data_IF_652907525462
#
_entry.id   IF_652907525462
#
_cell.length_a   1.000
_cell.length_b   1.000
_cell.length_c   1.000
_cell.angle_alpha   90.00
_cell.angle_beta   90.00
_cell.angle_gamma   90.00
#
_symmetry.space_group_name_H-M   'P 1'
#
loop_
_entity.id
_entity.type
_entity.pdbx_description
1 polymer ?
#
# COMPACT_ATOMS: atom_id res chain seq x y z
N UNK A 1 14.80 -8.64 -27.74
CA UNK A 1 13.90 -9.04 -26.69
C UNK A 1 12.62 -8.36 -26.83
N UNK A 2 11.63 -9.31 -25.96
CA UNK A 2 10.57 -8.42 -26.47
C UNK A 2 10.42 -7.49 -24.92
N UNK A 3 9.48 -7.01 -24.94
CA UNK A 3 9.06 -5.94 -23.82
C UNK A 3 8.65 -6.55 -22.78
N UNK A 4 8.12 -7.55 -22.75
CA UNK A 4 8.06 -8.81 -21.67
C UNK A 4 9.77 -9.27 -20.86
N UNK A 5 10.50 -9.75 -21.60
CA UNK A 5 11.71 -10.10 -21.32
C UNK A 5 12.79 -8.97 -21.00
N UNK A 6 12.49 -7.86 -21.05
CA UNK A 6 12.98 -6.56 -20.72
C UNK A 6 12.31 -6.49 -19.30
N UNK A 7 11.14 -6.10 -19.09
CA UNK A 7 11.09 -6.58 -17.52
C UNK A 7 11.12 -7.60 -16.68
N UNK A 8 11.32 -8.37 -17.41
CA UNK A 8 11.97 -9.65 -16.54
C UNK A 8 13.37 -10.03 -16.08
N UNK A 9 14.26 -9.06 -17.07
CA UNK A 9 15.53 -8.52 -16.88
C UNK A 9 15.70 -7.63 -15.41
N UNK A 10 14.68 -6.99 -15.27
CA UNK A 10 14.92 -5.82 -14.07
C UNK A 10 13.87 -6.36 -12.74
N UNK A 11 12.94 -6.56 -13.07
CA UNK A 11 11.64 -7.39 -11.93
C UNK A 11 12.51 -8.82 -11.89
N UNK A 12 13.29 -8.83 -10.86
CA UNK A 12 13.74 -10.34 -10.73
C UNK A 12 13.66 -10.58 -9.78
N UNK A 13 13.17 -12.29 -9.51
CA UNK A 13 12.93 -12.86 -7.86
C UNK A 13 14.05 -12.36 -6.84
N UNK A 14 15.56 -11.94 -7.49
CA UNK A 14 15.90 -10.96 -6.70
C UNK A 14 16.00 -9.75 -5.48
N UNK A 15 15.56 -9.25 -6.53
CA UNK A 15 15.02 -7.95 -6.10
C UNK A 15 13.45 -8.00 -5.44
N UNK A 16 12.63 -9.06 -6.14
CA UNK A 16 11.43 -8.89 -5.37
C UNK A 16 11.33 -9.50 -3.61
N UNK A 17 12.58 -10.64 -3.49
CA UNK A 17 12.88 -11.01 -2.66
C UNK A 17 13.25 -9.93 -1.89
N UNK A 18 14.43 -9.23 -1.79
CA UNK A 18 15.52 -8.44 -1.28
C UNK A 18 14.60 -6.88 -1.14
N UNK A 19 12.89 -6.60 -1.88
CA UNK A 19 11.61 -5.19 -1.23
C UNK A 19 10.97 -6.15 0.00
N UNK A 20 10.28 -7.47 -0.35
CA UNK A 20 9.79 -8.14 0.33
C UNK A 20 10.90 -8.12 2.14
N UNK A 21 11.34 -8.37 1.78
CA UNK A 21 12.37 -8.70 2.80
C UNK A 21 12.95 -7.54 3.95
N UNK A 22 13.43 -6.65 3.06
CA UNK A 22 13.61 -5.28 3.42
C UNK A 22 12.50 -4.31 4.33
N UNK A 23 11.24 -5.21 3.76
CA UNK A 23 9.98 -4.10 4.15
C UNK A 23 9.98 -4.53 5.96
N UNK A 24 10.01 -5.72 5.98
CA UNK A 24 10.22 -6.13 7.52
C UNK A 24 11.24 -7.01 8.04
N UNK A 25 12.41 -6.05 8.56
CA UNK A 25 13.59 -6.63 8.56
C UNK A 25 13.97 -7.55 9.77
N UNK A 26 12.84 -8.37 10.48
CA UNK A 26 13.18 -9.04 11.26
C UNK A 26 12.90 -10.27 10.89
N UNK A 27 13.20 -11.26 11.74
CA UNK A 27 13.59 -13.07 11.23
C UNK A 27 12.13 -13.58 11.50
N UNK A 28 11.83 -14.08 10.66
CA UNK A 28 10.32 -14.55 10.25
C UNK A 28 10.09 -15.70 11.50
N UNK A 29 10.84 -16.26 11.68
CA UNK A 29 10.83 -17.50 12.92
C UNK A 29 10.58 -16.91 14.41
N UNK A 30 10.65 -15.57 14.38
CA UNK A 30 10.67 -15.11 16.43
C UNK A 30 9.33 -14.38 16.09
N UNK A 31 9.02 -14.22 17.58
CA UNK A 31 7.95 -13.01 17.63
C UNK A 31 8.04 -11.99 17.84
N UNK A 32 7.89 -10.92 16.97
CA UNK A 32 8.19 -9.77 16.92
C UNK A 32 7.52 -8.57 17.76
N UNK A 33 8.40 -7.61 18.40
CA UNK A 33 8.05 -6.56 19.03
C UNK A 33 7.00 -5.48 18.12
N UNK A 34 6.17 -5.30 18.28
CA UNK A 34 5.34 -4.13 17.52
C UNK A 34 5.73 -2.87 17.76
N UNK A 35 6.02 -2.50 18.82
CA UNK A 35 6.96 -1.28 18.96
C UNK A 35 8.35 -1.29 17.94
N UNK A 36 9.15 -2.16 17.71
CA UNK A 36 10.02 -1.57 17.00
C UNK A 36 9.64 -2.04 15.50
N UNK A 37 8.25 -2.98 15.02
CA UNK A 37 7.82 -2.92 13.95
C UNK A 37 7.16 -1.27 13.27
N UNK A 38 6.78 -1.00 14.23
CA UNK A 38 5.73 0.93 13.95
C UNK A 38 7.14 2.01 14.36
N UNK A 39 8.16 1.41 14.47
CA UNK A 39 9.00 2.37 14.57
C UNK A 39 10.18 2.92 13.45
N UNK A 40 10.49 4.26 13.67
CA UNK A 40 10.79 5.07 12.65
C UNK A 40 12.19 3.83 11.99
N UNK A 41 12.79 3.74 12.74
CA UNK A 41 14.00 2.37 12.23
C UNK A 41 13.50 1.94 11.22
N UNK A 42 12.55 1.12 11.41
CA UNK A 42 11.92 0.06 10.91
C UNK A 42 11.72 0.73 9.73
N UNK A 43 10.85 1.71 9.20
CA UNK A 43 10.49 2.71 8.06
C UNK A 43 11.58 2.82 7.29
N UNK A 44 12.90 3.82 7.80
CA UNK A 44 13.78 4.34 7.71
C UNK A 44 14.95 2.80 6.99
N UNK A 45 14.84 1.66 7.57
CA UNK A 45 15.39 0.49 6.65
C UNK A 45 14.73 0.26 5.67
N UNK A 46 13.89 0.37 5.78
CA UNK A 46 12.78 0.06 4.36
C UNK A 46 13.03 0.76 3.19
N UNK A 47 12.81 2.56 3.60
CA UNK A 47 13.85 3.29 2.53
C UNK A 47 15.15 3.18 2.02
N UNK A 48 15.94 2.85 3.00
CA UNK A 48 17.20 2.53 2.29
C UNK A 48 17.44 1.51 1.76
N UNK A 49 16.66 0.24 1.96
CA UNK A 49 16.46 -0.70 0.83
C UNK A 49 16.01 -0.44 -0.51
N UNK A 50 15.16 0.29 -0.53
CA UNK A 50 13.96 0.72 -1.92
C UNK A 50 15.08 1.85 -2.82
N UNK A 51 16.00 3.19 -2.04
CA UNK A 51 16.97 3.77 -2.71
C UNK A 51 18.39 3.29 -3.08
N UNK A 52 18.59 1.72 -2.51
CA UNK A 52 20.18 1.16 -2.51
C UNK A 52 19.58 0.12 -3.61
N UNK A 53 18.46 -0.38 -4.02
CA UNK A 53 18.14 -1.45 -4.50
C UNK A 53 18.09 -1.53 -6.20
N UNK A 54 18.08 -2.63 -7.17
CA UNK A 54 17.10 -1.87 -8.61
C UNK A 54 16.32 -1.37 -8.60
N UNK A 55 15.09 -1.43 -7.41
CA UNK A 55 13.50 -0.86 -7.79
C UNK A 55 13.30 0.23 -8.24
N UNK A 56 14.18 1.33 -8.14
CA UNK A 56 13.80 2.72 -9.35
C UNK A 56 14.17 2.27 -10.71
N UNK A 57 14.75 1.44 -10.97
CA UNK A 57 15.37 0.89 -12.93
C UNK A 57 14.17 -0.06 -13.17
N UNK A 58 13.76 -0.80 -12.21
CA UNK A 58 12.54 -1.40 -12.52
C UNK A 58 11.25 -0.29 -12.62
N UNK A 59 10.98 0.10 -11.60
CA UNK A 59 9.84 1.42 -11.50
C UNK A 59 9.96 1.93 -13.16
N UNK A 60 11.32 2.55 -13.87
CA UNK A 60 11.37 3.17 -14.52
C UNK A 60 11.31 2.46 -15.77
N UNK A 61 11.53 1.47 -15.98
CA UNK A 61 11.21 0.34 -16.82
C UNK A 61 9.83 -0.16 -17.32
N UNK A 62 9.14 -0.28 -16.24
CA UNK A 62 7.60 -0.70 -16.37
C UNK A 62 6.84 0.84 -16.86
N UNK A 63 7.19 2.21 -16.40
CA UNK A 63 6.78 3.59 -16.91
C UNK A 63 7.15 3.49 -18.45
N UNK A 64 8.22 3.10 -19.32
CA UNK A 64 8.33 3.25 -20.34
C UNK A 64 7.48 2.29 -21.04
N UNK A 65 6.37 1.30 -20.88
CA UNK A 65 5.28 0.79 -21.73
C UNK A 65 4.30 1.76 -21.69
N UNK A 66 4.51 2.86 -21.31
CA UNK A 66 3.20 3.69 -21.51
C UNK A 66 3.75 4.71 -20.82
N UNK A 67 4.28 5.67 -21.80
CA UNK A 67 5.31 6.86 -21.38
C UNK A 67 3.68 8.49 -21.02
N UNK A 68 2.73 7.77 -21.87
CA UNK A 68 1.52 8.91 -21.31
C UNK A 68 0.74 8.42 -20.05
N UNK A 69 1.12 7.18 -19.34
CA UNK A 69 0.82 6.56 -18.48
C UNK A 69 -0.83 6.05 -18.25
N UNK A 70 -0.54 5.30 -19.59
CA UNK A 70 -2.16 4.76 -19.73
C UNK A 70 -1.40 3.16 -19.19
N UNK A 71 -2.47 2.67 -18.37
CA UNK A 71 -2.21 1.10 -17.85
C UNK A 71 -1.79 0.21 -19.52
N UNK A 72 -0.83 -0.01 -19.65
CA UNK A 72 -0.64 -1.38 -20.40
C UNK A 72 -1.41 -2.39 -20.32
N UNK A 73 -1.52 -3.05 -21.39
CA UNK A 73 -2.43 -4.45 -21.62
C UNK A 73 -0.75 -5.50 -20.63
N UNK A 74 -0.57 -5.52 -19.82
CA UNK A 74 0.27 -6.75 -19.15
C UNK A 74 -0.84 -7.56 -17.84
N UNK A 75 -0.38 -8.64 -18.17
CA UNK A 75 -0.46 -9.62 -16.89
C UNK A 75 0.94 -9.52 -16.05
N UNK A 76 0.19 -8.81 -14.66
CA UNK A 76 1.27 -8.72 -13.52
C UNK A 76 2.00 -9.96 -13.13
N UNK A 77 0.59 -10.45 -13.44
CA UNK A 77 1.20 -12.42 -12.85
C UNK A 77 2.67 -13.19 -13.15
N UNK A 78 2.29 -12.93 -14.72
CA UNK A 78 3.20 -13.08 -15.53
C UNK A 78 4.68 -12.90 -15.29
N UNK A 79 4.83 -11.82 -14.13
CA UNK A 79 6.19 -11.32 -14.16
C UNK A 79 6.50 -12.17 -12.52
N UNK A 80 5.65 -13.06 -12.33
CA UNK A 80 6.23 -14.57 -10.64
C UNK A 80 5.93 -15.61 -11.12
N UNK A 81 6.39 -15.82 -10.12
CA UNK A 81 6.25 -17.84 -10.15
C UNK A 81 4.83 -18.25 -10.48
N UNK A 82 3.88 -19.33 -10.96
CA UNK A 82 3.13 -19.91 -10.77
C UNK A 82 2.22 -20.26 -8.97
N UNK A 83 1.10 -19.31 -8.92
CA UNK A 83 0.22 -19.47 -7.90
C UNK A 83 0.31 -20.83 -6.63
N UNK A 84 0.74 -21.94 -7.32
CA UNK A 84 1.44 -23.09 -6.45
C UNK A 84 2.51 -22.96 -6.16
N UNK A 85 3.81 -22.26 -6.84
CA UNK A 85 4.52 -22.15 -6.03
C UNK A 85 4.95 -21.52 -4.49
N UNK A 86 5.78 -22.00 -3.32
CA UNK A 86 6.36 -22.02 -2.41
C UNK A 86 6.78 -20.20 -2.43
N UNK A 87 7.44 -20.42 -3.53
CA UNK A 87 8.03 -18.98 -3.66
C UNK A 87 7.17 -17.49 -4.05
N UNK A 88 5.85 -17.88 -4.40
CA UNK A 88 4.53 -17.03 -5.15
C UNK A 88 4.73 -16.24 -4.04
N UNK A 89 4.06 -16.54 -2.51
CA UNK A 89 3.98 -15.34 -1.77
C UNK A 89 4.76 -14.54 -1.27
N UNK A 90 6.23 -14.45 -1.22
CA UNK A 90 7.26 -13.55 -1.02
C UNK A 90 7.32 -12.75 -2.73
N UNK A 91 7.61 -13.33 -3.52
CA UNK A 91 7.58 -12.92 -4.76
C UNK A 91 6.45 -11.45 -5.19
N UNK A 92 5.04 -12.02 -4.84
CA UNK A 92 4.10 -11.75 -4.70
C UNK A 92 3.76 -10.32 -3.97
N UNK A 93 4.23 -10.75 -2.73
CA UNK A 93 4.33 -9.52 -1.53
C UNK A 93 5.67 -8.35 -1.90
N UNK A 94 6.67 -8.52 -2.32
CA UNK A 94 7.92 -7.92 -3.09
C UNK A 94 7.52 -7.03 -4.35
N UNK A 95 6.80 -7.49 -5.25
CA UNK A 95 5.76 -7.28 -6.74
C UNK A 95 5.30 -5.67 -5.97
N UNK A 96 3.94 -6.25 -4.93
CA UNK A 96 3.14 -5.12 -4.58
C UNK A 96 3.54 -4.46 -3.96
N UNK A 97 4.87 -4.28 -2.83
CA UNK A 97 5.40 -3.31 -2.28
C UNK A 97 6.08 -2.49 -2.93
N UNK A 98 6.99 -3.22 -4.84
CA UNK A 98 7.52 -2.14 -5.33
C UNK A 98 6.68 -1.27 -6.04
N UNK A 99 5.14 -2.08 -6.39
CA UNK A 99 4.40 -0.79 -7.29
C UNK A 99 3.78 0.15 -6.20
N UNK A 100 3.39 -0.39 -4.77
CA UNK A 100 2.86 0.42 -4.05
C UNK A 100 3.61 1.41 -3.23
N UNK A 101 4.34 0.63 -2.26
CA UNK A 101 4.87 1.49 -1.49
C UNK A 101 6.35 2.12 -1.89
N UNK A 102 7.47 1.10 -2.54
CA UNK A 102 8.70 1.63 -3.02
C UNK A 102 8.37 2.89 -4.11
N UNK A 103 7.61 3.04 -4.84
CA UNK A 103 7.38 4.03 -6.11
C UNK A 103 6.80 5.39 -5.25
N UNK A 104 6.38 5.31 -3.77
CA UNK A 104 5.81 6.35 -3.39
C UNK A 104 7.04 7.11 -2.48
N UNK A 105 8.08 6.06 -2.30
CA UNK A 105 9.51 6.35 -1.76
C UNK A 105 10.43 7.05 -2.58
N UNK A 106 10.46 6.50 -3.74
CA UNK A 106 11.59 6.89 -4.56
C UNK A 106 10.82 8.05 -5.43
N UNK A 107 9.67 8.52 -5.91
CA UNK A 107 9.18 9.43 -6.89
C UNK A 107 8.20 10.42 -5.74
N UNK A 108 8.98 11.64 -5.70
CA UNK A 108 8.58 12.81 -5.18
C UNK A 108 8.25 13.94 -5.99
N UNK A 109 7.96 14.78 -5.55
CA UNK A 109 7.17 16.29 -6.16
C UNK A 109 6.27 15.83 -7.59
N UNK A 110 7.03 16.25 -8.74
CA UNK A 110 6.32 16.17 -10.19
C UNK A 110 5.62 14.56 -9.88
N UNK A 111 6.85 13.74 -10.20
CA UNK A 111 7.07 12.13 -10.25
C UNK A 111 6.17 11.21 -9.44
N UNK A 112 5.56 12.40 -7.95
CA UNK A 112 4.72 11.75 -7.39
C UNK A 112 2.97 11.15 -8.13
N UNK A 113 2.98 11.84 -9.46
CA UNK A 113 1.85 11.61 -10.37
C UNK A 113 2.19 9.95 -10.56
N UNK A 114 2.69 9.80 -10.97
CA UNK A 114 3.27 8.25 -11.62
C UNK A 114 2.65 7.14 -10.65
N UNK A 115 2.93 7.48 -9.08
CA UNK A 115 2.37 6.74 -8.14
C UNK A 115 0.88 6.86 -8.08
N UNK A 116 0.15 7.77 -8.20
CA UNK A 116 -1.26 8.06 -8.09
C UNK A 116 -2.43 7.36 -9.49
N UNK A 117 -1.33 7.79 -10.79
CA UNK A 117 -1.79 7.91 -11.60
C UNK A 117 -1.38 6.09 -12.77
N UNK A 118 -0.34 5.56 -12.22
CA UNK A 118 0.20 4.37 -12.95
C UNK A 118 0.51 3.11 -11.80
N UNK A 119 1.59 3.42 -11.15
CA UNK A 119 2.05 2.55 -10.33
C UNK A 119 0.87 1.92 -9.33
N UNK A 120 0.00 2.80 -8.77
CA UNK A 120 -0.96 2.48 -8.06
C UNK A 120 -1.94 1.60 -8.09
N UNK A 121 -2.77 2.19 -9.54
CA UNK A 121 -3.44 1.46 -10.38
C UNK A 121 -3.22 -0.15 -11.01
N UNK A 122 -1.74 -0.13 -11.12
CA UNK A 122 -0.57 -1.65 -11.24
C UNK A 122 -1.05 -2.11 -10.32
N UNK A 123 -0.57 -1.68 -9.12
CA UNK A 123 -0.72 -2.36 -7.52
C UNK A 123 -1.92 -2.98 -7.11
N UNK A 124 -3.16 -1.92 -7.99
CA UNK A 124 -4.42 -2.37 -7.51
C UNK A 124 -4.75 -3.44 -8.32
N UNK A 125 -4.56 -4.06 -9.88
CA UNK A 125 -4.52 -4.76 -10.56
C UNK A 125 -3.71 -6.49 -10.49
N UNK A 126 -2.55 -6.02 -9.38
CA UNK A 126 -1.94 -6.94 -9.19
C UNK A 126 -2.78 -7.90 -8.08
N UNK A 127 -3.05 -7.03 -7.27
CA UNK A 127 -4.09 -7.18 -5.90
C UNK A 127 -5.40 -7.62 -6.54
N UNK A 128 -6.09 -7.66 -7.40
CA UNK A 128 -7.00 -8.35 -8.09
C UNK A 128 -6.94 -9.36 -8.84
N UNK A 129 -5.68 -9.29 -9.14
CA UNK A 129 -5.53 -10.93 -9.90
C UNK A 129 -5.14 -12.22 -8.92
N UNK A 130 -4.30 -11.84 -7.79
CA UNK A 130 -4.00 -12.76 -6.53
C UNK A 130 -5.29 -12.61 -5.08
N UNK A 131 -5.66 -11.65 -5.19
CA UNK A 131 -7.55 -11.82 -4.28
C UNK A 131 -8.51 -12.71 -5.30
N UNK A 132 -8.16 -12.68 -6.87
CA UNK A 132 -9.53 -13.62 -7.48
C UNK A 132 -9.18 -15.22 -7.85
N UNK A 133 -7.75 -15.90 -7.26
CA UNK A 133 -6.75 -16.99 -6.67
C UNK A 133 -7.87 -17.73 -6.13
N UNK A 134 -8.12 -19.32 -5.91
CA UNK A 134 -8.53 -20.09 -4.99
C UNK A 134 -8.07 -19.65 -3.88
N UNK A 135 -9.18 -19.69 -2.63
CA UNK A 135 -8.28 -19.18 -1.22
C UNK A 135 -7.33 -20.24 -0.45
N UNK A 136 -6.85 -21.38 -1.13
CA UNK A 136 -5.35 -22.17 -0.95
C UNK A 136 -4.34 -21.48 -1.62
N UNK A 137 -4.74 -20.21 -2.73
CA UNK A 137 -3.73 -20.40 -3.69
C UNK A 137 -3.65 -18.91 -3.73
N UNK A 138 -4.29 -17.98 -2.59
CA UNK A 138 -4.10 -16.55 -2.05
C UNK A 138 -2.64 -16.43 -1.31
N UNK A 139 -1.94 -15.30 -1.95
CA UNK A 139 -0.99 -15.22 -1.12
C UNK A 139 -0.39 -14.52 0.01
N UNK A 140 -1.61 -13.76 0.71
CA UNK A 140 -1.46 -13.32 1.75
C UNK A 140 -2.03 -14.38 2.80
N UNK A 141 -2.46 -15.45 2.67
CA UNK A 141 -2.80 -16.51 3.81
C UNK A 141 -2.10 -17.02 4.84
N UNK A 142 -1.66 -17.37 5.62
CA UNK A 142 -0.87 -18.01 6.60
C UNK A 142 -0.39 -18.88 6.17
N UNK A 143 -1.29 -19.61 5.98
CA UNK A 143 -0.81 -20.96 5.62
C UNK A 143 0.44 -21.22 4.31
N UNK A 144 0.08 -20.25 3.28
CA UNK A 144 1.17 -19.95 2.49
C UNK A 144 2.66 -19.58 2.86
N UNK A 145 2.56 -18.54 4.05
CA UNK A 145 3.69 -18.56 4.70
C UNK A 145 4.63 -19.00 5.75
N UNK A 146 3.35 -19.95 5.86
CA UNK A 146 4.29 -21.57 6.75
C UNK A 146 4.92 -22.29 5.72
N UNK A 147 4.31 -22.72 4.88
CA UNK A 147 5.12 -23.23 3.53
C UNK A 147 6.29 -23.18 3.31
N UNK A 148 6.59 -21.60 3.19
CA UNK A 148 7.87 -21.42 3.13
C UNK A 148 8.85 -21.68 4.16
N UNK A 149 8.59 -21.78 5.25
CA UNK A 149 9.51 -22.33 6.38
C UNK A 149 8.92 -21.71 7.37
N UNK A 150 9.79 -21.65 8.68
CA UNK A 150 8.94 -21.11 10.29
C UNK A 150 9.08 -19.75 10.00
N UNK A 151 7.46 -19.38 10.01
CA UNK A 151 6.98 -17.35 9.93
C UNK A 151 6.26 -17.80 10.95
N UNK A 152 6.72 -16.85 12.17
CA UNK A 152 5.53 -16.62 13.38
C UNK A 152 4.35 -16.49 12.87
N UNK A 153 3.39 -15.67 14.18
CA UNK A 153 2.31 -15.36 13.84
C UNK A 153 2.68 -14.14 13.63
N UNK A 154 3.09 -13.64 14.64
CA UNK A 154 3.28 -12.38 14.72
C UNK A 154 3.82 -11.17 13.23
N UNK A 155 5.11 -11.70 12.85
CA UNK A 155 5.30 -11.61 11.34
C UNK A 155 4.74 -11.75 10.52
N UNK A 156 3.59 -12.90 10.16
CA UNK A 156 2.36 -13.02 9.37
C UNK A 156 1.46 -11.70 9.42
N UNK A 157 1.23 -11.34 10.68
CA UNK A 157 0.37 -9.99 11.10
C UNK A 157 1.12 -8.91 10.78
N UNK A 158 1.63 -8.49 10.82
CA UNK A 158 2.74 -7.48 10.81
C UNK A 158 2.76 -6.90 9.30
N UNK A 159 2.56 -8.01 7.91
CA UNK A 159 2.57 -7.58 6.79
C UNK A 159 1.24 -7.61 6.43
N UNK A 160 0.01 -7.76 7.17
CA UNK A 160 -1.34 -8.02 6.25
C UNK A 160 -1.57 -6.73 6.29
N UNK A 161 -1.22 -5.41 6.67
CA UNK A 161 -1.82 -4.21 6.34
C UNK A 161 -1.27 -3.90 5.16
N UNK A 162 0.02 -4.38 4.49
CA UNK A 162 0.38 -4.47 3.66
C UNK A 162 -0.34 -4.63 1.99
N UNK A 163 -1.10 -5.61 2.48
CA UNK A 163 -1.90 -6.70 1.55
C UNK A 163 -3.27 -5.94 1.06
N UNK A 164 -3.63 -5.45 2.03
CA UNK A 164 -4.91 -4.73 2.07
C UNK A 164 -4.80 -2.95 1.15
N UNK A 165 -3.26 -2.82 1.46
CA UNK A 165 -2.75 -1.77 1.27
C UNK A 165 -3.40 -0.93 -0.61
N UNK A 166 -3.14 -1.21 -1.27
CA UNK A 166 -3.68 -1.45 -2.96
C UNK A 166 -5.19 -0.96 -3.19
N UNK A 167 -5.88 -1.91 -2.45
CA UNK A 167 -7.43 -1.79 -2.81
C UNK A 167 -7.66 -0.30 -2.08
N UNK A 168 -7.56 -0.45 -0.66
CA UNK A 168 -7.80 1.15 -0.26
C UNK A 168 -7.04 2.59 -0.53
N UNK A 169 -5.98 2.19 -1.07
CA UNK A 169 -5.41 3.51 -2.08
C UNK A 169 -6.24 3.47 -3.67
N UNK A 170 -7.23 2.29 -3.86
CA UNK A 170 -8.09 2.69 -5.11
C UNK A 170 -9.00 3.75 -4.84
N UNK A 171 -9.62 4.24 -5.96
CA UNK A 171 -10.31 5.79 -5.94
C UNK A 171 -11.90 4.79 -6.77
N UNK A 172 -12.24 3.67 -5.18
CA UNK A 172 -13.37 2.73 -6.19
C UNK A 172 -14.15 2.37 -4.98
N UNK A 173 -15.42 2.29 -5.28
CA UNK A 173 -15.63 1.60 -3.73
C UNK A 173 -15.76 0.26 -3.59
N UNK A 174 -15.50 -0.56 -4.41
CA UNK A 174 -15.50 -2.06 -4.73
C UNK A 174 -14.12 -2.08 -4.08
N UNK A 175 -13.06 -1.55 -4.34
CA UNK A 175 -11.52 -2.01 -3.88
C UNK A 175 -11.99 -1.43 -2.29
N UNK A 176 -12.47 -0.52 -1.89
CA UNK A 176 -13.49 0.02 -0.79
C UNK A 176 -13.54 -1.66 0.45
N UNK A 177 -14.63 -1.99 -0.46
CA UNK A 177 -15.50 -3.11 0.33
C UNK A 177 -14.36 -4.30 0.18
N UNK A 178 -13.60 -4.67 -0.47
CA UNK A 178 -12.57 -6.02 -0.32
C UNK A 178 -11.39 -5.24 1.04
N UNK A 179 -11.19 -4.21 1.11
CA UNK A 179 -10.23 -3.28 1.77
C UNK A 179 -10.86 -4.09 3.30
N UNK A 180 -11.88 -3.64 3.53
CA UNK A 180 -13.22 -3.83 5.06
C UNK A 180 -13.08 -5.01 4.82
N UNK A 181 -13.06 -6.36 3.96
CA UNK A 181 -13.61 -7.87 4.11
C UNK A 181 -12.53 -8.32 4.61
N UNK A 182 -10.53 -7.72 4.17
CA UNK A 182 -9.52 -8.34 4.79
C UNK A 182 -9.15 -7.40 5.89
N UNK A 183 -9.97 -6.32 6.20
CA UNK A 183 -9.91 -6.09 7.69
C UNK A 183 -10.79 -6.98 9.07
N UNK A 184 -11.54 -7.38 8.17
CA UNK A 184 -12.34 -8.15 9.21
C UNK A 184 -11.94 -9.20 9.27
N UNK A 185 -11.37 -10.27 8.06
CA UNK A 185 -10.79 -10.99 8.41
C UNK A 185 -10.01 -11.34 9.40
N UNK A 186 -8.68 -9.98 8.96
CA UNK A 186 -7.75 -9.75 10.22
C UNK A 186 -7.91 -9.56 11.46
N UNK A 187 -9.07 -9.00 11.94
CA UNK A 187 -9.35 -8.89 13.08
C UNK A 187 -9.70 -10.33 13.80
N UNK A 188 -10.92 -11.01 13.12
CA UNK A 188 -11.15 -12.33 13.59
C UNK A 188 -10.20 -13.45 13.60
N UNK A 189 -9.00 -13.38 12.96
CA UNK A 189 -7.74 -13.97 13.02
C UNK A 189 -7.03 -13.44 14.12
N UNK A 190 -6.50 -12.58 14.57
CA UNK A 190 -5.96 -11.73 15.73
C UNK A 190 -6.89 -12.34 16.88
N UNK A 191 -8.41 -12.19 16.92
CA UNK A 191 -9.40 -12.20 18.12
C UNK A 191 -9.27 -13.77 18.46
N UNK A 192 -9.09 -14.76 17.53
CA UNK A 192 -9.36 -16.12 17.86
C UNK A 192 -7.68 -16.97 17.95
N UNK A 193 -6.63 -15.90 18.20
CA UNK A 193 -5.50 -16.57 18.37
C UNK A 193 -4.93 -16.06 19.70
N UNK A 194 -5.31 -14.07 19.93
CA UNK A 194 -5.14 -14.03 20.97
C UNK A 194 -6.10 -14.34 22.35
N UNK A 195 -7.00 -14.17 21.97
CA UNK A 195 -8.60 -14.36 23.21
C UNK A 195 -8.52 -12.77 23.46
N UNK A 196 -8.42 -11.73 22.87
CA UNK A 196 -8.37 -10.41 22.80
C UNK A 196 -9.55 -10.06 22.11
N UNK A 197 -10.47 -9.24 22.45
CA UNK A 197 -11.84 -8.51 21.62
C UNK A 197 -10.86 -7.30 20.44
N UNK A 198 -11.54 -6.98 19.42
CA UNK A 198 -11.46 -5.41 19.20
C UNK A 198 -11.62 -4.47 19.42
N UNK A 199 -11.49 -3.61 20.40
CA UNK A 199 -12.32 -2.52 20.66
C UNK A 199 -13.12 -1.67 20.03
N UNK A 200 -12.53 -1.38 19.08
CA UNK A 200 -13.21 -0.28 17.76
C UNK A 200 -14.08 -0.76 16.84
N UNK A 201 -14.26 -2.11 17.38
CA UNK A 201 -16.04 -3.16 17.14
C UNK A 201 -17.03 -2.35 17.62
N UNK A 202 -16.66 -1.64 18.77
CA UNK A 202 -17.75 -0.90 19.29
C UNK A 202 -18.07 0.29 18.74
N UNK A 203 -17.06 0.95 17.87
CA UNK A 203 -17.00 2.21 16.97
C UNK A 203 -16.84 2.19 15.69
N UNK A 204 -17.54 0.70 15.08
CA UNK A 204 -17.17 0.86 13.53
C UNK A 204 -18.29 1.30 12.74
N UNK A 205 -19.43 1.49 13.27
CA UNK A 205 -20.62 1.95 12.36
C UNK A 205 -20.12 3.66 12.36
N UNK A 206 -19.59 3.65 13.92
CA UNK A 206 -19.20 5.64 13.36
C UNK A 206 -17.61 5.88 12.52
N UNK A 207 -16.90 5.30 12.70
CA UNK A 207 -15.78 4.97 11.76
C UNK A 207 -15.80 4.78 9.97
N UNK A 208 -17.21 4.00 9.98
CA UNK A 208 -17.67 4.40 8.89
C UNK A 208 -18.55 5.32 8.26
N UNK A 209 -18.54 6.10 9.08
CA UNK A 209 -19.21 7.52 8.75
C UNK A 209 -18.44 8.85 8.57
N UNK A 210 -16.98 8.35 9.38
CA UNK A 210 -16.33 9.93 9.69
C UNK A 210 -15.14 10.09 8.69
N UNK A 211 -15.43 10.67 7.88
CA UNK A 211 -14.37 10.74 6.75
C UNK A 211 -13.14 12.02 7.13
N UNK A 212 -12.78 12.18 8.27
CA UNK A 212 -11.71 13.22 9.22
C UNK A 212 -10.85 12.17 9.71
N UNK A 213 -11.68 10.69 10.11
CA UNK A 213 -11.13 9.89 11.27
C UNK A 213 -9.69 9.53 10.73
N UNK A 214 -9.51 8.64 9.48
CA UNK A 214 -8.18 8.61 9.17
C UNK A 214 -6.95 9.48 8.90
N UNK A 215 -7.53 10.58 8.75
CA UNK A 215 -6.36 11.78 8.75
C UNK A 215 -5.93 12.15 10.49
N UNK A 216 -6.93 12.28 11.38
CA UNK A 216 -7.00 12.52 12.46
C UNK A 216 -6.15 11.55 13.39
N UNK A 217 -6.36 10.08 12.68
CA UNK A 217 -6.16 8.93 14.18
C UNK A 217 -4.47 8.26 13.20
N UNK A 218 -4.48 8.70 12.01
CA UNK A 218 -2.58 8.18 11.33
C UNK A 218 -1.47 8.93 11.66
N UNK A 219 -2.37 10.72 11.73
CA UNK A 219 -1.03 11.46 12.28
C UNK A 219 -0.80 10.68 13.93
N UNK A 220 -1.96 10.52 14.88
CA UNK A 220 -1.04 10.00 16.08
C UNK A 220 -0.60 8.74 16.11
N UNK A 221 -0.60 8.34 15.41
CA UNK A 221 -0.14 7.03 15.27
C UNK A 221 -0.77 5.98 16.25
N UNK A 222 -0.44 4.93 16.40
CA UNK A 222 -1.14 3.42 17.29
C UNK A 222 -0.83 4.18 18.96
N UNK A 223 -2.14 3.29 19.95
CA UNK A 223 -1.81 4.05 20.97
C UNK A 223 -0.68 2.83 21.60
N UNK A 224 0.08 3.34 22.60
CA UNK A 224 1.12 2.76 23.31
C UNK A 224 0.44 2.03 24.38
N UNK A 225 0.62 1.27 25.26
CA UNK A 225 -0.03 0.69 26.43
C UNK A 225 0.45 1.55 27.33
N UNK A 226 -0.38 1.47 29.19
CA UNK A 226 -0.38 1.75 30.53
C UNK A 226 1.45 2.34 30.59
N UNK A 227 2.38 1.39 29.62
CA UNK A 227 3.70 1.91 30.69
C UNK A 227 4.46 2.86 29.53
N UNK A 228 3.55 3.46 28.40
CA UNK A 228 4.17 4.18 27.74
C UNK A 228 5.23 3.77 26.44
N UNK A 229 5.66 2.76 26.10
CA UNK A 229 6.71 2.63 25.63
C UNK A 229 6.26 1.00 24.77
N UNK A 230 5.41 0.26 25.31
CA UNK A 230 5.39 -1.04 24.62
C UNK A 230 3.83 -0.91 23.53
N UNK A 231 3.94 -1.86 22.72
CA UNK A 231 2.94 -1.95 22.12
C UNK A 231 1.87 -3.06 21.42
N UNK A 232 1.30 -3.56 21.86
CA UNK A 232 1.02 -5.42 21.87
C UNK A 232 0.30 -5.33 19.95
N UNK A 233 0.41 -6.59 19.92
CA UNK A 233 0.02 -7.22 18.25
C UNK A 233 -1.14 -7.08 18.24
N UNK A 234 -2.30 -7.01 18.92
CA UNK A 234 -3.45 -6.97 19.07
C UNK A 234 -3.71 -5.43 18.92
N UNK A 235 -3.30 -4.86 19.83
CA UNK A 235 -3.27 -3.16 19.67
C UNK A 235 -2.83 -2.42 18.39
N UNK A 236 -1.65 -3.19 18.33
CA UNK A 236 -1.28 -2.88 16.90
C UNK A 236 -2.36 -3.01 15.84
N UNK A 237 -2.67 -3.97 15.88
CA UNK A 237 -3.47 -4.43 14.71
C UNK A 237 -4.78 -4.07 14.57
N UNK A 238 -5.69 -3.54 15.42
CA UNK A 238 -7.20 -3.25 15.96
C UNK A 238 -7.33 -1.52 15.62
N UNK A 239 -5.55 -1.18 15.87
CA UNK A 239 -5.84 0.27 15.46
C UNK A 239 -5.42 0.40 13.69
N UNK A 240 -4.59 -0.47 13.14
CA UNK A 240 -4.77 -0.08 11.72
C UNK A 240 -6.28 -0.90 11.15
N UNK A 241 -6.65 -2.14 11.96
CA UNK A 241 -7.88 -2.29 11.09
C UNK A 241 -9.00 -1.06 10.79
N UNK A 242 -8.92 -0.04 12.10
CA UNK A 242 -10.00 0.96 12.34
C UNK A 242 -9.45 2.09 11.34
N UNK A 243 -7.75 1.97 11.37
CA UNK A 243 -7.34 2.72 9.94
C UNK A 243 -8.06 2.31 8.31
N UNK A 244 -8.07 1.42 8.12
CA UNK A 244 -8.41 0.22 7.19
C UNK A 244 -9.40 0.70 6.69
N UNK A 245 -11.09 1.04 7.89
CA UNK A 245 -12.11 1.02 7.94
C UNK A 245 -12.34 2.61 7.36
N UNK A 246 -11.33 3.23 7.82
CA UNK A 246 -11.71 5.13 7.95
C UNK A 246 -11.18 5.23 6.57
N UNK A 247 -10.72 4.53 5.49
CA UNK A 247 -10.97 5.23 4.19
C UNK A 247 -11.99 4.69 3.57
N UNK A 248 -12.89 4.02 3.64
CA UNK A 248 -14.60 4.06 3.22
C UNK A 248 -15.01 5.43 3.08
N UNK A 249 -15.21 6.21 3.96
CA UNK A 249 -16.06 7.45 4.27
C UNK A 249 -15.38 8.64 2.95
N UNK A 250 -14.58 8.49 3.28
CA UNK A 250 -13.33 9.79 2.20
C UNK A 250 -14.63 8.94 0.86
N UNK A 251 -13.65 7.87 0.33
CA UNK A 251 -14.44 7.57 -1.06
C UNK A 251 -15.92 7.40 -0.87
N UNK A 252 -16.64 7.34 0.06
CA UNK A 252 -17.99 6.80 -0.07
C UNK A 252 -18.61 8.72 -0.38
N UNK A 253 -17.91 9.59 0.23
CA UNK A 253 -17.76 11.08 0.27
C UNK A 253 -17.97 11.67 -0.90
N UNK A 254 -16.55 11.12 -1.46
CA UNK A 254 -16.24 12.35 -2.71
C UNK A 254 -16.29 11.41 -3.56
N UNK A 255 -16.22 9.95 -4.06
CA UNK A 255 -15.71 8.73 -4.86
C UNK A 255 -14.44 9.17 -5.39
N UNK A 256 -13.49 9.93 -4.85
CA UNK A 256 -11.74 9.81 -5.07
C UNK A 256 -11.07 10.52 -3.19
N UNK A 257 -9.82 10.39 -3.90
CA UNK A 257 -9.18 11.02 -2.74
C UNK A 257 -9.08 12.35 -2.97
N UNK A 258 -9.64 13.59 -2.17
CA UNK A 258 -9.54 15.14 -2.95
C UNK A 258 -8.14 15.62 -2.50
N UNK A 259 -6.90 15.36 -1.66
CA UNK A 259 -5.56 15.59 -1.13
C UNK A 259 -4.90 14.31 -2.83
N UNK A 260 -5.48 13.62 -3.63
CA UNK A 260 -4.88 13.35 -5.15
C UNK A 260 -5.01 14.40 -5.80
N UNK A 261 -5.93 15.14 -5.74
CA UNK A 261 -6.37 16.67 -6.88
C UNK A 261 -5.28 16.86 -7.66
N UNK A 262 -4.66 17.67 -7.16
CA UNK A 262 -3.40 18.40 -7.19
C UNK A 262 -2.29 17.35 -8.08
N UNK A 263 -1.97 16.36 -7.26
CA UNK A 263 -1.15 15.15 -8.36
C UNK A 263 -1.48 14.55 -9.45
N UNK A 264 -3.06 14.43 -9.85
CA UNK A 264 -3.80 14.16 -11.05
C UNK A 264 -3.93 15.76 -11.94
N UNK A 265 -3.49 16.43 -11.56
CA UNK A 265 -4.14 17.52 -11.94
C UNK A 265 -5.75 17.84 -12.14
N UNK A 266 -6.07 16.86 -11.47
CA UNK A 266 -7.90 17.34 -10.90
C UNK A 266 -8.13 18.76 -10.57
N UNK A 267 -9.43 19.03 -10.85
CA UNK A 267 -9.83 20.34 -10.85
C UNK A 267 -10.56 20.28 -8.91
N UNK A 268 -10.26 20.35 -8.07
CA UNK A 268 -11.00 20.64 -6.37
C UNK A 268 -12.52 21.21 -7.17
N UNK A 269 -13.45 20.11 -6.18
CA UNK A 269 -15.00 21.04 -6.22
C UNK A 269 -14.79 21.70 -4.68
N UNK A 270 -16.08 22.84 -4.58
CA UNK A 270 -16.06 23.67 -3.67
C UNK A 270 -16.27 23.10 -1.85
N UNK A 271 -16.61 21.73 -2.14
CA UNK A 271 -16.54 20.70 -1.01
C UNK A 271 -15.73 20.30 -0.91
N UNK A 272 -14.88 19.47 -1.56
CA UNK A 272 -13.25 19.25 -1.58
C UNK A 272 -12.11 20.02 -1.15
N UNK A 273 -11.99 21.24 -1.74
CA UNK A 273 -11.36 22.71 -1.43
C UNK A 273 -11.51 22.58 0.29
N UNK A 274 -13.05 22.55 0.87
CA UNK A 274 -13.23 22.91 2.45
C UNK A 274 -12.56 21.75 3.00
N UNK A 275 -12.89 20.75 2.30
CA UNK A 275 -12.50 19.49 3.16
C UNK A 275 -10.68 19.25 3.19
N UNK A 276 -10.00 19.27 2.17
CA UNK A 276 -8.78 20.08 2.19
C UNK A 276 -8.28 20.88 3.10
N UNK A 277 -9.20 22.35 3.14
CA UNK A 277 -8.99 23.20 4.21
C UNK A 277 -8.91 22.87 5.83
N UNK A 278 -10.11 22.43 6.09
CA UNK A 278 -10.36 21.03 7.70
C UNK A 278 -9.34 20.28 7.89
N UNK A 279 -8.57 19.53 6.68
CA UNK A 279 -7.87 18.49 6.93
C UNK A 279 -5.83 19.55 6.93
N UNK A 280 -6.02 20.65 6.68
CA UNK A 280 -4.69 21.35 6.78
C UNK A 280 -4.04 20.73 5.48
N UNK A 281 -4.19 20.45 4.53
CA UNK A 281 -4.09 20.03 3.39
C UNK A 281 -2.75 19.03 3.17
N UNK A 282 -3.41 17.87 4.12
CA UNK A 282 -2.97 16.67 4.54
C UNK A 282 -2.56 15.66 3.28
N UNK A 283 -1.23 15.53 2.80
CA UNK A 283 -0.93 14.93 1.54
C UNK A 283 -1.20 15.22 0.55
N UNK A 284 -1.56 16.46 0.16
CA UNK A 284 -1.86 17.37 -0.73
C UNK A 284 -0.09 17.85 -1.61
N UNK A 285 -0.42 17.88 -2.88
CA UNK A 285 0.86 17.89 -3.24
C UNK A 285 1.04 20.01 -3.14
N UNK A 286 2.23 19.86 -3.41
CA UNK A 286 2.94 21.40 -2.72
C UNK A 286 2.47 22.68 -3.67
N UNK A 287 2.16 23.66 -3.62
CA UNK A 287 1.04 24.61 -5.05
C UNK A 287 2.39 24.59 -5.93
N UNK A 288 3.83 24.44 -5.89
CA UNK A 288 4.48 24.41 -7.04
C UNK A 288 5.09 23.30 -8.07
N UNK A 289 4.88 22.51 -6.80
CA UNK A 289 3.95 21.08 -7.55
C UNK A 289 2.90 20.99 -8.21
N UNK A 290 1.89 21.22 -8.11
CA UNK A 290 -0.06 21.22 -8.30
C UNK A 290 0.68 21.95 -10.05
N UNK A 291 1.24 23.38 -9.65
CA UNK A 291 1.30 24.26 -11.11
C UNK A 291 1.87 24.14 -12.05
N UNK A 292 3.08 23.09 -11.96
CA UNK A 292 3.34 22.16 -13.03
C UNK A 292 2.82 21.33 -13.37
N UNK A 293 1.70 20.45 -12.78
CA UNK A 293 0.76 19.48 -13.24
C UNK A 293 -0.02 19.96 -13.86
N UNK A 294 -0.90 21.20 -13.54
CA UNK A 294 -1.60 21.76 -14.32
C UNK A 294 -1.22 21.98 -15.44
N UNK A 295 0.06 22.89 -15.79
CA UNK A 295 0.49 23.09 -16.95
C UNK A 295 0.44 21.78 -17.90
N UNK A 296 1.34 20.64 -17.31
CA UNK A 296 1.27 19.73 -18.17
C UNK A 296 0.17 18.99 -18.17
N UNK A 297 -1.29 19.26 -17.60
CA UNK A 297 -2.40 18.49 -18.33
C UNK A 297 -2.99 19.54 -19.40
N UNK A 298 -2.57 21.00 -19.00
CA UNK A 298 -3.40 21.86 -20.14
C UNK A 298 -2.99 21.94 -21.21
N UNK A 299 -1.47 21.41 -21.40
CA UNK A 299 -0.45 20.87 -22.96
C UNK A 299 -0.73 19.40 -23.01
N UNK A 300 -1.56 18.64 -22.68
CA UNK A 300 -1.59 17.58 -23.01
C UNK A 300 -0.47 16.91 -22.47
N UNK A 301 0.55 17.50 -21.67
CA UNK A 301 1.40 16.38 -21.23
C UNK A 301 1.60 15.66 -20.24
N UNK A 302 2.42 14.34 -20.02
CA UNK A 302 2.61 13.51 -19.09
C UNK A 302 4.07 13.54 -18.65
N UNK A 303 4.62 14.58 -18.15
CA UNK A 303 6.11 14.16 -18.05
C UNK A 303 6.57 12.97 -17.89
N UNK A 304 7.53 12.71 -18.35
CA UNK A 304 8.41 11.49 -18.19
C UNK A 304 8.83 11.34 -17.09
N UNK A 305 8.81 9.83 -15.93
CA UNK A 305 9.45 9.82 -14.97
C UNK A 305 10.78 9.75 -14.61
N UNK A 306 10.99 10.14 -13.80
CA UNK A 306 12.85 11.20 -13.70
C UNK A 306 13.61 11.71 -14.50
N UNK A 307 12.46 12.59 -15.07
CA UNK A 307 13.04 13.79 -15.80
C UNK A 307 13.57 15.44 -14.98
N UNK A 308 13.26 15.01 -13.38
CA UNK A 308 13.22 16.30 -12.84
C UNK A 308 14.23 16.01 -12.00
#
# INVERSE_FOLDING_TARGET
>A
MGTHDTLLSVITPALLAQIAEGYLPFSKDKELSFSDVQSDKTSEHFKKVCISSTAKDALIALSRLSPDATLPDLDLMSLLPPPTSVDFPQQCFGLQLLLDQASRILFTGVDARWQSGYFGPLGRQLAGQWYALPGEEQPYKFERWQATGDTSFSYWVAIQVIWAAPFLHAEDLESQATGLELSEELRRIVEKHTGVEDPYRKTRDATLEDDLLFLREVVKGPPVEEDGASISMSTWTYWWCMILDSHWPIINRFGRYPYRNAVLGRVSTEEETKWLDDTGHFGEAPPDVAERIRKDVEEGKWTPLGQD
#
